data_IF_055202929640
#
_entry.id   IF_055202929640
#
_cell.length_a   1.000
_cell.length_b   1.000
_cell.length_c   1.000
_cell.angle_alpha   90.00
_cell.angle_beta   90.00
_cell.angle_gamma   90.00
#
_symmetry.space_group_name_H-M   'P 1'
#
loop_
_entity.id
_entity.type
_entity.pdbx_description
1 polymer ?
#
# COMPACT_ATOMS: atom_id res chain seq x y z
N UNK A 1 16.01 0.85 -6.60
CA UNK A 1 14.59 0.53 -7.06
C UNK A 1 12.79 0.99 -6.76
N UNK A 2 12.83 1.67 -7.50
CA UNK A 2 11.60 2.78 -7.60
C UNK A 2 10.52 1.84 -7.17
N UNK A 3 9.54 1.96 -6.49
CA UNK A 3 8.49 1.85 -5.74
C UNK A 3 7.83 2.98 -5.86
N UNK A 4 6.19 3.07 -6.36
CA UNK A 4 5.56 4.64 -6.24
C UNK A 4 4.03 3.57 -5.35
N UNK A 5 3.47 4.77 -4.68
CA UNK A 5 2.45 4.38 -4.16
C UNK A 5 1.31 5.34 -4.31
N UNK A 6 0.43 4.97 -5.31
CA UNK A 6 -1.25 5.82 -5.27
C UNK A 6 -2.21 5.91 -4.39
N UNK A 7 -2.57 6.77 -4.11
CA UNK A 7 -3.99 7.02 -3.20
C UNK A 7 -5.11 7.67 -3.69
N UNK A 8 -6.13 7.20 -3.88
CA UNK A 8 -7.64 8.08 -3.84
C UNK A 8 -7.48 9.23 -3.06
N UNK A 9 -8.24 10.43 -3.67
CA UNK A 9 -7.88 11.65 -2.40
C UNK A 9 -9.57 11.23 -1.54
N UNK A 10 -9.43 10.13 -1.20
CA UNK A 10 -10.17 9.73 0.45
C UNK A 10 -9.48 9.35 1.87
N UNK A 11 -10.31 9.94 2.61
CA UNK A 11 -9.55 10.42 4.15
C UNK A 11 -10.65 9.59 4.90
N UNK A 12 -9.93 8.56 5.50
CA UNK A 12 -10.67 7.96 6.68
C UNK A 12 -10.07 8.05 8.20
N UNK A 13 -11.55 8.91 8.65
CA UNK A 13 -11.10 9.61 10.00
C UNK A 13 -11.95 8.78 11.48
N UNK A 14 -10.89 7.66 11.85
CA UNK A 14 -12.00 6.86 13.23
C UNK A 14 -11.91 7.15 14.51
N UNK A 15 -12.43 8.52 15.29
CA UNK A 15 -12.47 8.85 16.43
C UNK A 15 -13.47 8.73 17.04
N UNK A 16 -13.49 8.77 18.80
CA UNK A 16 -15.00 8.67 19.03
C UNK A 16 -15.48 9.30 18.53
N UNK A 17 -16.84 9.39 18.91
CA UNK A 17 -17.87 10.31 18.69
C UNK A 17 -18.01 11.23 16.42
N UNK A 18 -16.82 10.38 16.22
CA UNK A 18 -16.86 10.74 14.49
C UNK A 18 -18.04 10.33 14.05
N UNK A 19 -18.91 11.29 13.21
CA UNK A 19 -19.83 11.56 12.27
C UNK A 19 -19.64 10.22 11.27
N UNK A 20 -18.12 10.01 10.76
CA UNK A 20 -18.49 9.35 9.76
C UNK A 20 -18.31 7.80 9.88
N UNK A 21 -18.34 7.09 8.97
CA UNK A 21 -19.51 6.18 9.07
C UNK A 21 -17.76 4.85 9.28
N UNK A 22 -17.72 3.72 9.54
CA UNK A 22 -16.30 2.68 10.60
C UNK A 22 -16.24 2.03 9.42
N UNK A 23 -17.21 1.19 8.67
CA UNK A 23 -16.95 0.32 7.36
C UNK A 23 -16.62 0.74 6.44
N UNK A 24 -15.69 0.47 5.27
CA UNK A 24 -15.46 0.73 4.17
C UNK A 24 -14.98 -0.24 3.39
N UNK A 25 -15.54 -0.33 2.26
CA UNK A 25 -14.81 -1.12 0.96
C UNK A 25 -14.67 -0.62 -0.45
N UNK A 26 -13.94 -1.28 -0.96
CA UNK A 26 -13.17 -0.66 -2.33
C UNK A 26 -13.15 -1.94 -3.32
N UNK A 27 -13.04 -2.12 -4.25
CA UNK A 27 -12.11 -2.47 -5.24
C UNK A 27 -11.37 -1.97 -6.18
N UNK A 28 -10.26 -3.16 -6.34
CA UNK A 28 -9.63 -2.69 -7.55
C UNK A 28 -9.60 -3.58 -8.38
N UNK A 29 -9.37 -3.12 -9.65
CA UNK A 29 -9.15 -4.68 -11.10
C UNK A 29 -7.82 -4.12 -11.64
N UNK A 30 -6.91 -5.52 -11.89
CA UNK A 30 -6.14 -4.94 -12.77
C UNK A 30 -5.85 -5.84 -13.71
N UNK A 31 -6.02 -4.77 -14.94
CA UNK A 31 -6.11 -5.22 -16.57
C UNK A 31 -4.54 -5.47 -17.25
N UNK A 32 -3.79 -5.11 -16.99
CA UNK A 32 -2.67 -6.01 -17.08
C UNK A 32 -1.04 -6.28 -16.29
N UNK A 33 -0.31 -6.92 -16.25
CA UNK A 33 0.38 -7.06 -15.65
C UNK A 33 1.51 -7.74 -16.46
N UNK A 34 3.05 -7.15 -16.57
CA UNK A 34 3.82 -7.81 -16.86
C UNK A 34 4.88 -7.98 -16.06
N UNK A 35 4.89 -9.10 -15.54
CA UNK A 35 6.13 -9.43 -14.81
C UNK A 35 7.68 -9.78 -15.17
N UNK A 36 8.52 -9.63 -14.47
CA UNK A 36 9.96 -9.34 -14.68
C UNK A 36 10.07 -8.68 -15.78
N UNK A 37 9.92 -7.54 -16.34
CA UNK A 37 10.51 -6.13 -17.28
C UNK A 37 11.73 -5.99 -16.79
N UNK A 38 11.99 -6.04 -15.67
CA UNK A 38 13.41 -5.87 -15.02
C UNK A 38 14.20 -6.92 -14.50
N UNK A 39 15.29 -7.33 -14.16
CA UNK A 39 15.95 -8.38 -13.20
C UNK A 39 15.36 -8.31 -12.17
N UNK A 40 14.21 -7.79 -11.41
CA UNK A 40 13.83 -7.44 -10.09
C UNK A 40 12.47 -8.20 -10.09
N UNK A 41 11.46 -9.10 -9.19
CA UNK A 41 10.23 -9.13 -9.81
C UNK A 41 9.51 -7.72 -9.45
N UNK A 42 8.31 -8.05 -10.27
CA UNK A 42 7.27 -6.48 -10.28
C UNK A 42 6.55 -6.58 -8.70
N UNK A 43 6.30 -5.66 -8.48
CA UNK A 43 5.78 -5.14 -6.81
C UNK A 43 5.13 -4.45 -7.12
N UNK A 44 3.54 -5.57 -6.93
CA UNK A 44 2.24 -5.26 -6.76
C UNK A 44 1.42 -5.64 -5.27
N UNK A 45 1.16 -4.41 -4.59
CA UNK A 45 0.76 -4.25 -3.72
C UNK A 45 -0.88 -3.47 -3.15
N UNK A 46 -1.67 -4.01 -2.41
CA UNK A 46 -3.02 -3.41 -2.13
C UNK A 46 -3.57 -3.54 -1.03
N UNK A 47 -3.81 -2.33 -0.14
CA UNK A 47 -3.61 -2.33 1.39
C UNK A 47 -4.04 -0.95 1.77
N UNK A 48 -4.51 -0.68 3.45
CA UNK A 48 -4.23 1.20 3.78
C UNK A 48 -3.15 1.09 4.62
N UNK A 49 -2.70 2.77 4.77
CA UNK A 49 -1.59 2.90 5.32
C UNK A 49 -2.19 4.49 6.82
N UNK A 50 -1.96 4.54 7.67
CA UNK A 50 -1.97 5.54 8.26
C UNK A 50 -1.03 6.80 8.29
N UNK A 51 -1.33 7.54 9.33
CA UNK A 51 -0.38 8.80 8.90
C UNK A 51 0.75 8.79 9.48
N UNK A 52 1.31 7.79 9.72
CA UNK A 52 3.01 7.53 9.80
C UNK A 52 3.72 6.83 8.51
N UNK A 53 2.74 6.36 7.46
CA UNK A 53 3.42 5.75 6.06
C UNK A 53 3.96 7.07 5.29
N UNK A 54 5.33 6.59 5.22
CA UNK A 54 5.84 7.49 4.22
C UNK A 54 6.79 7.05 3.31
N UNK A 55 5.73 7.29 1.72
CA UNK A 55 6.11 6.57 0.43
C UNK A 55 7.45 7.29 -0.39
N UNK A 56 8.57 7.54 0.46
CA UNK A 56 9.83 7.78 -0.28
C UNK A 56 10.38 7.17 -1.34
N UNK A 57 10.67 7.42 -2.70
CA UNK A 57 11.17 6.76 -3.58
C UNK A 57 12.31 6.45 -3.53
N UNK A 58 13.09 5.34 -2.71
CA UNK A 58 14.28 4.69 -2.51
C UNK A 58 14.55 3.73 -1.21
N UNK A 59 15.02 3.96 -0.34
CA UNK A 59 14.99 2.72 0.42
C UNK A 59 14.14 2.53 2.02
N UNK A 60 13.66 1.94 1.81
CA UNK A 60 13.01 1.73 3.11
C UNK A 60 13.52 1.41 4.02
N UNK A 61 12.24 0.86 5.42
CA UNK A 61 13.25 -0.04 6.51
C UNK A 61 13.80 -0.55 6.20
N UNK A 62 12.86 -1.66 5.72
CA UNK A 62 13.98 -3.10 4.39
C UNK A 62 14.97 -3.11 3.75
N UNK A 63 14.71 -4.48 2.97
CA UNK A 63 15.67 -4.31 1.71
C UNK A 63 14.66 -3.88 -0.22
N UNK A 64 15.27 -3.13 -0.45
CA UNK A 64 14.29 -2.23 -1.41
C UNK A 64 13.71 -1.51 -1.98
N UNK A 65 12.54 -1.59 -2.49
CA UNK A 65 11.70 0.04 -2.61
C UNK A 65 10.38 0.21 -1.78
N UNK A 66 10.46 1.23 -1.18
CA UNK A 66 8.81 1.60 -0.28
C UNK A 66 7.85 1.30 -0.64
N UNK A 67 6.91 0.19 -0.21
CA UNK A 67 5.60 -0.31 -0.43
C UNK A 67 4.48 0.05 0.71
N UNK A 68 3.44 -0.62 0.45
CA UNK A 68 2.62 -0.69 1.53
C UNK A 68 2.70 -2.17 2.09
N UNK A 69 2.63 -1.82 3.76
CA UNK A 69 3.15 -3.30 4.46
C UNK A 69 4.56 -3.28 4.49
N UNK A 70 5.34 -2.31 4.36
CA UNK A 70 6.81 -2.30 4.78
C UNK A 70 7.09 -1.34 6.21
N UNK A 71 6.09 -1.10 6.74
CA UNK A 71 5.96 0.03 7.83
C UNK A 71 5.35 -0.87 8.99
N UNK A 72 5.10 -0.16 10.46
CA UNK A 72 4.34 -0.84 11.05
C UNK A 72 3.10 0.29 11.06
N UNK A 73 2.97 1.25 10.06
CA UNK A 73 2.16 2.30 9.68
C UNK A 73 0.86 1.75 8.64
N UNK A 74 1.32 0.25 7.84
CA UNK A 74 0.62 -0.08 6.77
C UNK A 74 0.20 -1.26 6.76
N UNK A 75 -0.65 -1.73 6.08
CA UNK A 75 -0.68 -3.61 5.95
C UNK A 75 -1.52 -3.59 4.34
N UNK A 76 -1.09 -4.88 3.82
CA UNK A 76 -1.09 -4.79 2.55
C UNK A 76 -0.97 -6.02 2.30
N UNK A 77 -1.54 -6.41 0.96
CA UNK A 77 -1.66 -7.54 0.39
C UNK A 77 -1.33 -7.91 -1.35
N UNK A 78 -0.72 -8.82 -1.51
CA UNK A 78 -0.16 -8.98 -2.48
C UNK A 78 -1.06 -10.14 -3.67
N UNK A 79 -1.82 -10.68 -2.95
CA UNK A 79 -2.83 -11.62 -3.95
C UNK A 79 -1.98 -13.45 -3.02
N UNK A 80 -0.98 -13.47 -2.58
CA UNK A 80 -0.12 -14.58 -1.98
C UNK A 80 -0.51 -14.46 -0.39
N UNK A 81 0.33 -13.53 -0.45
CA UNK A 81 0.90 -12.87 1.65
C UNK A 81 0.42 -11.92 1.69
N UNK A 82 0.36 -11.81 3.44
CA UNK A 82 -0.36 -10.09 3.80
C UNK A 82 1.42 -9.82 4.54
N UNK A 83 1.65 -8.41 4.53
CA UNK A 83 2.33 -7.36 4.57
C UNK A 83 2.28 -6.52 5.87
N UNK A 84 2.85 -6.28 6.71
CA UNK A 84 2.70 -5.63 8.16
C UNK A 84 3.85 -5.35 8.95
#
# INVERSE_FOLDING_TARGET
MFNFSIRPNIFLGVAEGSPQYKKWYFELIIDQVDPFLTAEPTHLRVGWASSGYAPYPGGGEGWGGNGVGDDLYSYGFDGLHLWS
#
